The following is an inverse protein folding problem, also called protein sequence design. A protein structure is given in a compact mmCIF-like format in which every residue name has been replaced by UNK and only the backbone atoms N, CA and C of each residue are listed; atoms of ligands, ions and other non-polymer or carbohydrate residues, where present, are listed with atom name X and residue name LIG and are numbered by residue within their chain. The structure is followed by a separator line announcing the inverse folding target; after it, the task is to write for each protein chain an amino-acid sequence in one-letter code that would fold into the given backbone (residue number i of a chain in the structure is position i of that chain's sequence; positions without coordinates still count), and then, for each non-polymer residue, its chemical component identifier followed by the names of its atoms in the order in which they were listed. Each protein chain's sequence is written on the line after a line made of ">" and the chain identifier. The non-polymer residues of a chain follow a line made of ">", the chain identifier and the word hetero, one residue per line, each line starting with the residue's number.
data_IF_220885699763
#
_entry.id   IF_220885699763
#
_cell.length_a   1.000
_cell.length_b   1.000
_cell.length_c   1.000
_cell.angle_alpha   90.00
_cell.angle_beta   90.00
_cell.angle_gamma   90.00
#
_symmetry.space_group_name_H-M   'P 1'
#
loop_
_entity.id
_entity.type
_entity.pdbx_description
1 polymer ?
#
# COMPACT_ATOMS: atom_id res chain seq x y z
N UNK A 1 -14.92 7.40 -0.90
CA UNK A 1 -14.34 6.94 -2.48
C UNK A 1 -13.87 8.14 -3.71
N UNK A 2 -15.63 8.80 -4.01
CA UNK A 2 -15.35 9.32 -5.63
C UNK A 2 -14.68 10.78 -5.27
N UNK A 3 -14.21 11.70 -4.18
CA UNK A 3 -13.04 12.20 -3.70
C UNK A 3 -12.12 12.25 -4.30
N UNK A 4 -11.64 10.97 -3.20
CA UNK A 4 -10.50 10.29 -3.95
C UNK A 4 -9.92 9.98 -5.48
N UNK A 5 -10.63 9.19 -6.08
CA UNK A 5 -10.75 8.92 -6.79
C UNK A 5 -10.39 9.80 -8.25
N UNK A 6 -11.56 10.92 -8.38
CA UNK A 6 -11.66 12.37 -8.83
C UNK A 6 -10.08 12.83 -8.75
N UNK A 7 -9.84 12.96 -7.48
CA UNK A 7 -8.28 13.67 -7.34
C UNK A 7 -7.19 12.84 -7.45
N UNK A 8 -6.64 11.82 -7.94
CA UNK A 8 -6.26 10.67 -8.29
C UNK A 8 -5.88 11.06 -9.86
N UNK A 9 -7.04 10.89 -10.36
CA UNK A 9 -7.63 10.56 -11.94
C UNK A 9 -7.04 12.24 -12.04
N UNK A 10 -7.61 13.46 -11.40
CA UNK A 10 -6.47 14.80 -11.93
C UNK A 10 -5.39 14.78 -12.10
N UNK A 11 -4.69 14.09 -10.94
CA UNK A 11 -3.12 13.96 -11.03
C UNK A 11 -2.63 13.40 -11.66
N UNK A 12 -3.13 12.23 -12.48
CA UNK A 12 -2.80 10.94 -13.44
C UNK A 12 -3.03 11.88 -14.53
N UNK A 13 -4.04 12.48 -14.74
CA UNK A 13 -4.19 13.67 -15.95
C UNK A 13 -3.07 14.58 -16.40
N UNK A 14 -2.77 15.31 -15.33
CA UNK A 14 -1.91 16.32 -14.74
C UNK A 14 -0.11 15.73 -15.39
N UNK A 15 -0.15 14.51 -15.25
CA UNK A 15 0.95 13.53 -15.37
C UNK A 15 1.75 13.33 -14.29
N UNK A 16 1.31 13.90 -12.85
CA UNK A 16 2.12 13.56 -11.85
C UNK A 16 2.59 12.61 -11.14
N UNK A 17 1.54 11.42 -11.80
CA UNK A 17 2.16 9.62 -11.58
C UNK A 17 1.08 8.89 -12.60
N UNK A 18 1.81 8.28 -13.06
CA UNK A 18 1.47 7.28 -14.51
C UNK A 18 -0.20 6.81 -13.64
N UNK A 19 -0.32 6.26 -12.86
CA UNK A 19 -1.42 5.26 -11.83
C UNK A 19 -1.08 5.54 -10.91
N UNK A 20 -2.14 4.94 -9.79
CA UNK A 20 -2.14 5.04 -8.39
C UNK A 20 -3.43 4.17 -8.24
N UNK A 21 -3.23 3.13 -6.71
CA UNK A 21 -4.29 2.69 -6.49
C UNK A 21 -4.24 3.14 -4.80
N UNK A 22 -5.98 3.43 -3.95
CA UNK A 22 -6.06 3.68 -3.01
C UNK A 22 -6.90 2.45 -2.14
N UNK A 23 -6.83 2.18 -0.63
CA UNK A 23 -7.58 1.72 0.25
C UNK A 23 -8.03 2.33 1.69
N UNK A 24 -9.83 2.62 1.33
CA UNK A 24 -9.96 2.98 3.24
C UNK A 24 -10.60 2.09 3.58
N UNK A 25 -9.96 1.23 4.76
CA UNK A 25 -10.68 0.38 5.39
C UNK A 25 -11.49 1.64 7.07
N UNK A 26 -12.60 1.02 7.37
CA UNK A 26 -12.85 0.59 8.83
C UNK A 26 -13.03 -0.49 9.45
N UNK A 27 -12.82 -0.76 10.90
CA UNK A 27 -12.08 -1.80 11.06
C UNK A 27 -11.78 -3.25 10.71
N UNK A 28 -12.48 -4.00 10.17
CA UNK A 28 -12.33 -5.34 9.89
C UNK A 28 -12.57 -5.39 7.94
N UNK A 29 -13.38 -4.08 7.81
CA UNK A 29 -13.81 -4.02 6.64
C UNK A 29 -13.47 -2.87 5.35
N UNK A 30 -13.13 -2.97 4.53
CA UNK A 30 -13.03 -2.86 2.88
C UNK A 30 -14.07 -1.41 3.11
N UNK A 31 -14.32 -0.30 2.90
CA UNK A 31 -15.08 0.84 2.52
C UNK A 31 -15.24 1.30 1.46
N UNK A 32 -13.99 1.37 1.00
CA UNK A 32 -14.02 1.87 -0.43
C UNK A 32 -12.25 1.38 -0.65
N UNK A 33 -12.25 1.08 -1.96
CA UNK A 33 -10.49 0.74 -2.65
C UNK A 33 -10.95 0.76 -4.41
N UNK A 34 -9.84 1.76 -5.15
CA UNK A 34 -9.74 1.35 -6.76
C UNK A 34 -8.04 1.41 -7.15
N UNK A 35 -8.37 1.37 -8.31
CA UNK A 35 -7.11 1.59 -9.00
C UNK A 35 -7.06 2.06 -10.51
N UNK A 36 -6.26 3.14 -10.77
CA UNK A 36 -6.51 4.63 -11.78
C UNK A 36 -5.21 4.52 -12.63
N UNK A 37 -5.34 4.98 -13.96
CA UNK A 37 -4.60 5.16 -14.42
C UNK A 37 -3.62 3.37 -14.73
N UNK A 38 -2.25 4.02 -15.02
CA UNK A 38 -1.58 2.78 -15.46
C UNK A 38 -0.63 2.32 -14.38
N UNK A 39 -0.60 0.37 -14.46
CA UNK A 39 1.14 0.41 -13.67
C UNK A 39 2.34 0.19 -14.69
N UNK A 40 2.43 0.29 -15.67
CA UNK A 40 3.13 0.55 -16.60
C UNK A 40 2.72 1.54 -17.69
N UNK A 41 3.56 2.33 -18.29
CA UNK A 41 3.61 3.09 -19.33
C UNK A 41 4.43 2.21 -20.50
N UNK A 42 5.70 1.93 -20.39
CA UNK A 42 6.59 1.66 -21.12
C UNK A 42 6.85 0.19 -20.88
N UNK A 43 7.32 -0.65 -21.88
CA UNK A 43 7.50 -0.74 -23.26
C UNK A 43 5.66 -0.60 -23.72
N UNK A 44 4.82 -0.75 -23.04
CA UNK A 44 3.51 -0.87 -23.15
C UNK A 44 2.86 -0.08 -22.27
N UNK A 45 1.75 0.21 -22.12
CA UNK A 45 0.65 0.64 -21.55
C UNK A 45 -0.42 -0.66 -20.57
N UNK A 46 -0.35 -0.60 -19.14
CA UNK A 46 -0.54 -1.93 -18.86
C UNK A 46 -1.49 -0.85 -17.54
N UNK A 47 -3.04 -1.43 -17.75
CA UNK A 47 -3.99 -0.84 -16.27
C UNK A 47 -3.27 -0.96 -15.25
N UNK A 48 -3.54 0.28 -14.24
CA UNK A 48 -3.21 -0.11 -12.68
C UNK A 48 -4.63 -1.17 -12.38
N UNK A 49 -4.15 -2.18 -11.80
CA UNK A 49 -5.52 -2.93 -10.99
C UNK A 49 -5.37 -3.20 -9.34
N UNK A 50 -6.79 -3.69 -8.84
CA UNK A 50 -6.29 -3.79 -7.10
C UNK A 50 -5.15 -4.92 -6.97
N UNK A 51 -4.38 -5.91 -7.89
CA UNK A 51 -4.07 -7.00 -7.45
C UNK A 51 -2.54 -6.28 -8.09
N UNK A 52 -2.36 -5.26 -8.70
CA UNK A 52 -0.95 -4.07 -8.66
C UNK A 52 0.48 -4.55 -7.91
N UNK A 53 1.45 -4.85 -8.21
CA UNK A 53 2.58 -4.94 -7.18
C UNK A 53 3.22 -3.89 -7.41
N UNK A 54 3.47 -3.27 -5.93
CA UNK A 54 4.36 -1.55 -5.72
C UNK A 54 4.96 -2.03 -4.98
N UNK A 55 6.45 -1.50 -5.06
CA UNK A 55 7.32 -1.23 -4.50
C UNK A 55 7.14 -0.37 -3.30
N UNK A 56 6.93 -1.07 -2.12
CA UNK A 56 6.70 0.12 -0.60
C UNK A 56 7.77 0.78 -0.62
N UNK A 57 9.49 1.00 -0.71
CA UNK A 57 10.02 1.69 -1.00
C UNK A 57 10.40 1.91 1.25
N UNK A 58 10.04 3.15 1.59
CA UNK A 58 10.58 3.38 2.98
C UNK A 58 9.44 2.53 3.62
N UNK A 59 7.86 2.68 3.27
CA UNK A 59 6.82 1.75 3.73
C UNK A 59 7.74 -0.13 4.64
N UNK A 60 8.29 0.07 3.66
CA UNK A 60 9.61 -0.97 4.86
C UNK A 60 9.66 -1.03 6.21
N UNK A 61 9.98 0.00 6.38
CA UNK A 61 10.38 0.05 7.42
C UNK A 61 9.49 0.23 8.70
N UNK A 62 8.32 0.56 8.73
CA UNK A 62 6.90 0.56 9.25
C UNK A 62 6.57 -0.37 9.72
N UNK A 63 6.34 -1.23 8.08
CA UNK A 63 5.35 -2.12 8.22
C UNK A 63 5.95 -4.09 8.09
N UNK A 64 7.51 -3.65 8.04
CA UNK A 64 8.21 -4.44 8.03
C UNK A 64 9.18 -4.68 9.35
N UNK A 65 10.25 -3.86 9.15
CA UNK A 65 11.15 -3.85 9.78
C UNK A 65 10.84 -3.58 11.44
N UNK A 66 10.13 -2.48 11.39
CA UNK A 66 9.76 -2.61 13.20
C UNK A 66 8.86 -3.28 13.73
N UNK A 67 7.58 -3.52 12.78
CA UNK A 67 7.34 -5.00 13.08
C UNK A 67 8.02 -6.34 14.15
N UNK A 68 9.77 -6.79 12.79
CA UNK A 68 10.21 -7.43 13.29
C UNK A 68 10.89 -7.22 14.59
N UNK A 69 11.24 -5.70 14.69
CA UNK A 69 11.83 -5.71 15.93
C UNK A 69 11.38 -5.43 17.22
N UNK A 70 10.10 -5.06 17.01
CA UNK A 70 8.80 -5.03 18.03
C UNK A 70 8.78 -6.57 18.71
N UNK A 71 8.12 -7.82 17.20
CA UNK A 71 8.18 -9.23 18.00
C UNK A 71 9.35 -9.88 18.20
N UNK A 72 10.63 -9.59 17.71
CA UNK A 72 12.53 -10.02 18.48
C UNK A 72 12.62 -9.83 20.01
N UNK A 73 12.20 -7.97 20.08
CA UNK A 73 12.38 -7.64 21.47
C UNK A 73 10.87 -8.06 22.52
N UNK A 74 9.73 -9.00 21.96
CA UNK A 74 9.13 -9.64 23.01
C UNK A 74 9.32 -10.64 23.29
N UNK A 75 10.10 -11.74 22.28
CA UNK A 75 10.77 -12.87 22.27
C UNK A 75 11.81 -12.85 23.28
N UNK A 76 12.60 -12.13 23.46
CA UNK A 76 14.01 -11.55 24.17
C UNK A 76 13.76 -11.60 25.65
N UNK A 77 12.22 -11.49 26.13
CA UNK A 77 11.72 -11.25 27.72
C UNK A 77 12.43 -12.49 28.20
N UNK A 78 13.26 -12.47 29.67
CA UNK A 78 13.24 -13.37 30.13
C UNK A 78 11.75 -13.54 31.01
N UNK A 79 11.22 -14.83 30.24
CA UNK A 79 9.38 -14.94 31.13
C UNK A 79 8.62 -15.84 29.78
N UNK A 80 9.41 -15.57 28.60
CA UNK A 80 8.63 -15.95 27.21
C UNK A 80 8.91 -17.35 26.92
N UNK A 81 10.37 -18.10 27.45
CA UNK A 81 10.03 -19.42 26.96
C UNK A 81 9.71 -20.30 28.64
N UNK A 82 8.24 -20.52 28.58
CA UNK A 82 7.49 -21.09 29.32
C UNK A 82 7.62 -22.76 28.73
N UNK A 83 7.72 -23.33 29.45
CA UNK A 83 8.14 -24.62 28.98
C UNK A 83 6.43 -25.02 27.90
#
# INVERSE_FOLDING_TARGET
>A
SKIISSYLQSEIARGSFPGAQYIIGEDQQVIAEDALGYALVEPERVPATLDTIYDMASLTKPLVTALLVVRFAERGKPGDHVV
#
